data_IF_519524401454
#
_entry.id   IF_519524401454
#
_cell.length_a   1.000
_cell.length_b   1.000
_cell.length_c   1.000
_cell.angle_alpha   90.00
_cell.angle_beta   90.00
_cell.angle_gamma   90.00
#
_symmetry.space_group_name_H-M   'P 1'
#
loop_
_entity.id
_entity.type
_entity.pdbx_description
1 polymer ?
#
# COMPACT_ATOMS: atom_id res chain seq x y z
N UNK A 1 7.52 12.29 -13.84
CA UNK A 1 6.94 11.25 -13.78
C UNK A 1 5.42 11.95 -12.76
N UNK A 2 4.57 11.17 -13.35
CA UNK A 2 2.72 11.27 -12.65
C UNK A 2 3.13 10.82 -10.94
N UNK A 3 4.03 10.06 -11.02
CA UNK A 3 3.91 9.58 -9.14
C UNK A 3 4.54 10.55 -8.18
N UNK A 4 5.14 10.95 -8.85
CA UNK A 4 5.57 12.21 -7.91
C UNK A 4 4.72 13.52 -7.90
N UNK A 5 3.62 13.75 -8.92
CA UNK A 5 2.94 14.93 -8.74
C UNK A 5 1.75 14.38 -7.53
N UNK A 6 1.30 12.94 -7.41
CA UNK A 6 0.61 12.51 -7.08
C UNK A 6 1.45 12.19 -5.57
N UNK A 7 2.61 12.34 -4.83
CA UNK A 7 2.56 12.51 -3.80
C UNK A 7 2.94 13.51 -3.42
N UNK A 8 3.24 14.68 -4.18
CA UNK A 8 3.49 15.82 -3.87
C UNK A 8 1.99 16.43 -3.35
N UNK A 9 1.13 16.11 -4.43
CA UNK A 9 -0.65 16.20 -3.52
C UNK A 9 -0.58 15.89 -2.57
N UNK A 10 -0.41 14.38 -2.27
CA UNK A 10 -0.52 14.03 -1.54
C UNK A 10 0.11 14.96 0.18
N UNK A 11 1.16 15.26 0.10
CA UNK A 11 1.86 15.87 1.11
C UNK A 11 1.03 17.44 1.38
N UNK A 12 0.19 18.08 0.30
CA UNK A 12 -0.21 19.27 0.74
C UNK A 12 -1.95 18.89 0.99
N UNK A 13 -2.72 17.77 1.27
CA UNK A 13 -3.77 17.30 1.37
C UNK A 13 -3.67 16.62 2.73
N UNK A 14 -4.47 16.94 3.20
CA UNK A 14 -4.03 16.52 4.98
C UNK A 14 -5.78 15.74 5.31
N UNK A 15 -5.44 14.10 5.29
CA UNK A 15 -6.80 13.32 5.53
C UNK A 15 -7.39 13.47 7.17
N UNK A 16 -9.17 13.67 6.96
CA UNK A 16 -9.47 13.88 8.46
C UNK A 16 -9.63 15.20 9.25
N UNK A 17 -8.87 16.00 8.06
CA UNK A 17 -8.77 17.69 8.96
C UNK A 17 -7.27 17.83 8.75
N UNK A 18 -6.88 18.82 10.36
CA UNK A 18 -5.26 19.55 10.51
C UNK A 18 -4.32 18.41 10.78
N UNK A 19 -4.62 17.04 11.30
CA UNK A 19 -3.52 16.58 12.22
C UNK A 19 -2.86 15.06 11.48
N UNK A 20 -3.58 14.82 10.57
CA UNK A 20 -3.26 13.93 9.56
C UNK A 20 -2.74 14.10 7.93
N UNK A 21 -1.18 13.57 7.96
CA UNK A 21 -0.84 13.47 6.34
C UNK A 21 -2.11 12.39 5.55
N UNK A 22 -2.02 12.84 4.07
CA UNK A 22 -2.44 11.74 3.18
C UNK A 22 -1.54 10.93 2.80
N UNK A 23 -1.89 9.62 2.73
CA UNK A 23 -0.98 8.38 2.67
C UNK A 23 -1.80 7.75 1.13
N UNK A 24 -0.59 7.76 0.13
CA UNK A 24 -1.18 6.95 -1.02
C UNK A 24 -0.71 5.82 -0.91
N UNK A 25 -0.98 4.73 -1.59
CA UNK A 25 -0.24 3.33 -2.39
C UNK A 25 -0.44 3.66 -4.00
N UNK A 26 0.95 3.19 -4.14
CA UNK A 26 0.91 3.08 -5.57
C UNK A 26 1.29 1.42 -5.91
N UNK A 27 0.79 0.59 -6.44
CA UNK A 27 0.83 -0.25 -6.77
C UNK A 27 1.20 -0.89 -8.07
N UNK A 28 2.40 -1.55 -8.65
CA UNK A 28 2.75 -1.74 -9.91
C UNK A 28 2.95 -3.25 -10.21
N UNK A 29 2.71 -3.42 -11.42
CA UNK A 29 2.88 -4.70 -11.81
C UNK A 29 4.35 -5.09 -12.52
N UNK A 30 4.74 -6.00 -11.54
CA UNK A 30 6.41 -6.68 -11.80
C UNK A 30 6.67 -6.64 -13.08
N UNK A 31 5.75 -7.26 -14.25
CA UNK A 31 6.03 -6.87 -15.88
C UNK A 31 5.60 -5.45 -16.16
N UNK A 32 6.06 -4.54 -15.66
CA UNK A 32 5.87 -3.09 -15.89
C UNK A 32 7.00 -2.62 -16.49
N UNK A 33 7.25 -1.64 -17.78
CA UNK A 33 8.27 -1.82 -18.33
C UNK A 33 9.26 -0.34 -17.56
N UNK A 34 8.80 0.08 -16.83
CA UNK A 34 9.39 1.12 -15.66
C UNK A 34 9.57 0.28 -14.24
N UNK A 35 9.67 -0.60 -14.47
CA UNK A 35 9.64 -1.42 -12.78
C UNK A 35 10.92 -1.56 -11.85
N UNK A 36 11.74 -1.36 -12.91
CA UNK A 36 13.06 -0.81 -12.43
C UNK A 36 13.73 0.65 -11.90
N UNK A 37 12.85 1.36 -12.63
CA UNK A 37 13.01 3.02 -11.92
C UNK A 37 11.78 2.86 -10.53
N UNK A 38 10.60 2.08 -10.64
CA UNK A 38 9.71 2.40 -9.61
C UNK A 38 10.71 1.84 -8.35
N UNK A 39 11.26 0.51 -8.50
CA UNK A 39 11.67 -0.21 -7.03
C UNK A 39 12.82 0.91 -6.78
N UNK A 40 13.59 1.57 -7.59
CA UNK A 40 15.07 2.19 -7.08
C UNK A 40 14.36 3.76 -6.58
N UNK A 41 13.12 3.96 -6.83
CA UNK A 41 12.73 5.44 -6.62
C UNK A 41 13.35 6.09 -5.67
N UNK A 42 12.77 5.54 -4.03
CA UNK A 42 13.24 5.68 -3.05
C UNK A 42 14.34 5.84 -2.66
N UNK A 43 14.96 4.79 -2.93
CA UNK A 43 16.67 4.23 -3.03
C UNK A 43 17.41 5.52 -3.36
N UNK A 44 17.10 5.97 -4.53
CA UNK A 44 18.11 7.01 -4.95
C UNK A 44 17.48 8.52 -4.46
N UNK A 45 16.29 8.63 -3.73
CA UNK A 45 15.82 9.35 -2.71
C UNK A 45 16.41 9.83 -1.56
N UNK A 46 16.63 8.32 -0.87
CA UNK A 46 17.57 8.24 0.41
C UNK A 46 19.33 8.18 0.03
N UNK A 47 19.61 8.32 -1.10
CA UNK A 47 20.56 8.77 -1.51
C UNK A 47 20.98 10.25 -1.50
N UNK A 48 20.08 11.14 -1.76
CA UNK A 48 19.90 12.54 -1.57
C UNK A 48 19.47 12.93 -0.58
N UNK A 49 18.84 12.27 0.73
CA UNK A 49 18.97 12.64 2.38
C UNK A 49 20.71 12.62 2.49
N UNK A 50 20.46 11.44 2.61
CA UNK A 50 22.50 11.09 3.18
C UNK A 50 23.43 12.16 2.96
N UNK A 51 23.45 12.36 1.63
CA UNK A 51 24.10 13.68 0.98
C UNK A 51 24.10 15.22 1.67
N UNK A 52 22.54 15.32 2.03
CA UNK A 52 21.93 16.93 2.61
C UNK A 52 22.92 16.62 4.08
N UNK A 53 22.48 15.66 4.50
CA UNK A 53 22.97 15.26 6.16
C UNK A 53 24.30 15.48 6.15
N UNK A 54 25.04 14.88 5.46
CA UNK A 54 26.28 14.90 5.46
C UNK A 54 26.90 16.47 4.90
N UNK A 55 26.41 17.45 4.10
CA UNK A 55 26.33 18.59 4.23
C UNK A 55 25.97 19.75 5.03
N UNK A 56 25.40 18.79 6.19
CA UNK A 56 25.01 20.01 7.43
C UNK A 56 23.73 20.21 7.83
N UNK A 57 22.48 19.49 6.85
CA UNK A 57 20.97 19.24 6.81
C UNK A 57 20.67 18.06 8.17
N UNK A 58 19.74 19.33 9.00
CA UNK A 58 19.26 18.07 10.36
C UNK A 58 18.78 17.11 9.89
N UNK A 59 19.43 15.61 10.35
CA UNK A 59 18.65 14.44 9.92
C UNK A 59 17.41 14.15 10.49
N UNK A 60 16.61 14.60 10.95
CA UNK A 60 15.32 14.47 11.64
C UNK A 60 14.26 13.87 10.41
N UNK A 61 13.78 13.15 10.79
CA UNK A 61 12.72 12.94 9.41
C UNK A 61 11.66 13.80 9.06
N UNK A 62 11.17 14.98 9.87
CA UNK A 62 10.70 16.10 9.60
C UNK A 62 11.43 17.66 9.34
N UNK A 63 12.61 16.65 9.37
CA UNK A 63 13.80 18.26 8.92
C UNK A 63 13.55 18.25 7.41
N UNK A 64 14.22 19.06 6.78
CA UNK A 64 14.62 19.80 5.79
C UNK A 64 14.99 19.10 4.53
N UNK A 65 16.12 17.95 4.87
CA UNK A 65 16.43 17.12 4.07
C UNK A 65 15.42 16.31 3.46
N UNK A 66 14.82 15.63 4.57
CA UNK A 66 13.50 14.48 4.32
C UNK A 66 12.37 15.50 2.97
N UNK A 67 12.04 16.72 3.47
CA UNK A 67 11.29 17.54 2.97
C UNK A 67 11.43 17.86 1.21
N UNK A 68 12.66 17.82 0.86
CA UNK A 68 13.21 18.31 -0.29
C UNK A 68 13.32 17.08 -1.36
N UNK A 69 12.94 15.90 -1.10
CA UNK A 69 12.92 14.82 -1.52
C UNK A 69 11.81 13.88 -1.97
N UNK A 70 11.45 13.58 -2.31
CA UNK A 70 10.19 12.62 -3.22
C UNK A 70 9.62 11.51 -2.21
N UNK A 71 8.46 11.33 -2.51
CA UNK A 71 7.79 9.47 -2.11
C UNK A 71 8.06 9.58 -0.45
N UNK A 72 8.02 10.95 -0.15
CA UNK A 72 7.44 10.12 1.30
C UNK A 72 6.18 10.72 2.10
N UNK A 73 4.81 10.56 0.82
CA UNK A 73 3.52 10.39 1.23
C UNK A 73 3.83 9.11 0.28
N UNK A 74 3.81 8.73 -0.05
CA UNK A 74 3.59 7.18 -1.22
C UNK A 74 4.77 6.23 -0.71
N UNK A 75 3.17 5.23 -0.37
CA UNK A 75 3.91 3.74 -0.08
C UNK A 75 3.57 3.24 -1.69
N UNK A 76 4.59 2.46 -1.88
CA UNK A 76 5.02 1.47 -3.36
C UNK A 76 4.96 0.15 -2.82
N UNK A 77 4.23 -0.55 -3.78
CA UNK A 77 4.39 -2.41 -3.95
C UNK A 77 4.50 -2.56 -5.23
N UNK A 78 5.39 -3.94 -5.37
CA UNK A 78 5.15 -4.36 -6.16
C UNK A 78 3.85 -5.84 -6.42
N UNK A 79 3.42 -5.56 -7.49
CA UNK A 79 2.63 -6.82 -8.16
C UNK A 79 3.24 -7.75 -8.60
N UNK A 80 3.01 -8.98 -7.88
CA UNK A 80 3.88 -10.48 -8.46
C UNK A 80 3.29 -11.64 -8.47
N UNK A 81 3.31 -11.79 -9.74
CA UNK A 81 2.16 -12.87 -9.67
C UNK A 81 3.30 -14.45 -9.49
N UNK A 82 2.71 -15.32 -9.47
CA UNK A 82 3.47 -17.14 -9.09
C UNK A 82 4.30 -17.04 -10.48
N UNK A 83 3.66 -16.98 -11.91
CA UNK A 83 4.76 -17.36 -12.84
C UNK A 83 5.94 -16.72 -12.38
N UNK A 84 6.17 -15.67 -11.77
CA UNK A 84 7.79 -15.11 -11.42
C UNK A 84 8.61 -15.52 -10.92
N UNK A 85 7.67 -16.62 -9.66
CA UNK A 85 8.69 -17.07 -9.14
C UNK A 85 8.48 -18.57 -9.47
N UNK A 86 8.08 -19.07 -10.43
CA UNK A 86 8.36 -20.21 -10.93
C UNK A 86 9.56 -19.94 -12.10
N UNK A 87 9.63 -18.62 -12.47
CA UNK A 87 10.90 -18.60 -13.70
C UNK A 87 12.12 -18.44 -12.57
N UNK A 88 11.96 -17.89 -11.63
CA UNK A 88 12.90 -17.47 -10.98
C UNK A 88 13.85 -18.75 -10.38
N UNK A 89 12.94 -19.83 -9.96
CA UNK A 89 13.28 -21.07 -9.58
C UNK A 89 14.07 -21.80 -10.90
N UNK A 90 13.13 -21.73 -11.79
CA UNK A 90 14.17 -21.79 -13.11
C UNK A 90 15.43 -21.16 -13.44
N UNK A 91 15.39 -19.79 -12.89
CA UNK A 91 16.82 -19.09 -13.15
C UNK A 91 16.38 -18.96 -15.47
N UNK A 92 15.14 -18.02 -15.39
CA UNK A 92 14.86 -17.99 -16.46
C UNK A 92 14.54 -16.17 -16.05
N UNK A 93 14.62 -15.59 -17.58
CA UNK A 93 14.55 -14.07 -17.59
C UNK A 93 12.85 -14.06 -17.35
N UNK A 94 12.60 -12.85 -16.59
CA UNK A 94 11.38 -12.40 -17.07
C UNK A 94 10.88 -10.70 -17.76
N UNK A 95 10.22 -11.00 -18.41
CA UNK A 95 9.86 -10.47 -19.53
C UNK A 95 9.09 -8.75 -19.08
N UNK A 96 9.11 -7.50 -19.73
CA UNK A 96 8.50 -6.27 -19.16
C UNK A 96 7.85 -6.21 -20.06
N UNK A 97 6.80 -5.82 -20.01
CA UNK A 97 5.93 -5.61 -21.25
C UNK A 97 5.37 -4.68 -21.45
N UNK A 98 4.84 -3.78 -22.80
CA UNK A 98 4.09 -2.75 -22.96
C UNK A 98 2.60 -2.42 -22.25
N UNK A 99 2.30 -1.84 -22.01
CA UNK A 99 0.56 -1.30 -21.54
C UNK A 99 -0.02 -1.27 -22.58
N UNK A 100 0.63 -0.95 -23.82
CA UNK A 100 -0.54 -0.15 -25.21
C UNK A 100 -0.40 -1.38 -25.95
N UNK A 101 0.04 -2.23 -26.07
CA UNK A 101 -0.07 -3.26 -27.36
C UNK A 101 0.58 -4.70 -26.47
N UNK A 102 0.95 -5.04 -25.29
CA UNK A 102 1.58 -6.27 -24.86
C UNK A 102 2.62 -6.63 -25.31
N UNK A 103 3.70 -5.65 -26.68
CA UNK A 103 4.89 -6.25 -26.80
C UNK A 103 6.00 -6.53 -25.61
N UNK A 104 6.35 -7.39 -26.37
CA UNK A 104 7.50 -7.96 -25.11
C UNK A 104 8.66 -6.18 -25.19
N UNK A 105 9.23 -5.34 -23.89
CA UNK A 105 10.02 -4.46 -24.29
C UNK A 105 11.49 -4.99 -23.75
N UNK A 106 11.38 -5.60 -23.01
CA UNK A 106 12.77 -6.19 -22.57
C UNK A 106 13.29 -7.31 -21.57
N UNK A 107 13.53 -7.86 -21.31
CA UNK A 107 13.88 -9.00 -20.71
C UNK A 107 15.09 -8.83 -19.78
N UNK A 108 14.70 -9.30 -18.68
CA UNK A 108 15.80 -9.30 -17.02
C UNK A 108 15.64 -10.42 -16.50
N UNK A 109 16.70 -10.57 -15.88
CA UNK A 109 17.25 -12.36 -15.46
C UNK A 109 16.23 -11.81 -13.91
N UNK A 110 15.32 -13.08 -13.67
CA UNK A 110 14.28 -13.16 -12.39
C UNK A 110 14.97 -12.79 -11.07
N UNK A 111 16.25 -13.37 -10.99
CA UNK A 111 17.12 -13.28 -10.01
C UNK A 111 17.61 -11.85 -9.85
N UNK A 112 17.61 -11.27 -10.86
CA UNK A 112 18.40 -9.68 -10.45
C UNK A 112 17.56 -8.98 -9.97
N UNK A 113 16.34 -9.37 -10.70
CA UNK A 113 14.88 -8.26 -10.44
C UNK A 113 14.48 -8.26 -9.12
N UNK A 114 14.60 -9.61 -8.62
CA UNK A 114 14.10 -10.05 -6.99
C UNK A 114 15.10 -9.62 -6.40
N UNK A 115 16.36 -9.47 -6.47
CA UNK A 115 17.57 -9.24 -5.42
C UNK A 115 17.53 -7.54 -5.59
N UNK A 116 16.99 -6.96 -6.44
CA UNK A 116 16.67 -5.35 -6.22
C UNK A 116 15.86 -5.03 -5.53
N UNK A 117 14.47 -6.00 -5.26
CA UNK A 117 13.53 -5.01 -4.75
C UNK A 117 13.53 -5.80 -3.13
N UNK A 118 14.55 -6.55 -2.60
CA UNK A 118 15.27 -7.02 -1.50
C UNK A 118 16.12 -6.29 -1.39
N UNK A 119 16.93 -5.46 -2.06
CA UNK A 119 17.85 -4.45 -1.62
C UNK A 119 16.80 -3.52 -1.28
N UNK A 120 16.22 -2.82 -2.04
CA UNK A 120 15.29 -1.40 -1.95
C UNK A 120 14.29 -2.05 -0.92
N UNK A 121 14.19 -2.78 -0.51
CA UNK A 121 13.15 -2.93 0.70
C UNK A 121 14.14 -2.97 2.46
N UNK A 122 15.29 -3.58 1.85
CA UNK A 122 16.33 -3.71 3.16
C UNK A 122 16.75 -2.03 3.57
N UNK A 123 17.14 -1.27 2.48
CA UNK A 123 17.22 -0.43 2.58
C UNK A 123 16.78 1.09 2.68
N UNK A 124 15.30 0.86 2.31
CA UNK A 124 14.44 2.12 2.62
C UNK A 124 12.97 1.18 2.98
N UNK A 125 12.68 0.50 3.12
CA UNK A 125 11.41 -0.16 3.95
C UNK A 125 10.50 -0.04 2.54
N UNK A 126 10.92 -0.08 1.15
CA UNK A 126 10.04 -0.05 0.45
C UNK A 126 10.68 -0.67 -1.03
N UNK A 127 9.94 -1.21 -2.43
CA UNK A 127 8.84 -1.33 -2.23
C UNK A 127 8.51 -2.44 -1.32
N UNK A 128 7.33 -2.67 -1.00
CA UNK A 128 5.95 -3.85 -0.47
C UNK A 128 5.64 -4.87 -1.30
N UNK A 129 5.80 -5.68 -1.02
CA UNK A 129 5.58 -6.84 -2.14
C UNK A 129 3.68 -7.37 -1.96
N UNK A 130 3.14 -7.57 -3.11
CA UNK A 130 1.87 -7.83 -2.94
C UNK A 130 2.07 -9.18 -4.06
N UNK A 131 1.28 -10.77 -3.65
CA UNK A 131 1.30 -11.73 -4.26
C UNK A 131 0.08 -11.53 -4.99
N UNK A 132 0.15 -11.02 -6.24
CA UNK A 132 -1.33 -10.81 -7.01
C UNK A 132 -1.92 -12.32 -7.66
N UNK A 133 -1.54 -13.60 -7.33
CA UNK A 133 -2.03 -14.74 -7.82
C UNK A 133 -2.62 -15.25 -6.60
N UNK A 134 -2.26 -15.26 -5.48
CA UNK A 134 -2.63 -15.50 -4.45
C UNK A 134 -3.65 -14.91 -3.54
N UNK A 135 -3.66 -13.44 -3.43
CA UNK A 135 -4.59 -12.32 -2.94
C UNK A 135 -5.90 -12.75 -3.96
N UNK A 136 -5.25 -12.80 -5.20
CA UNK A 136 -7.12 -12.88 -5.70
C UNK A 136 -7.77 -14.71 -5.82
N UNK A 137 -6.83 -15.36 -5.20
CA UNK A 137 -6.86 -16.72 -5.11
C UNK A 137 -8.15 -16.95 -4.13
N UNK A 138 -8.01 -15.85 -3.04
CA UNK A 138 -8.39 -16.25 -1.61
C UNK A 138 -9.59 -14.69 -1.58
N UNK A 139 -9.88 -14.27 -2.97
CA UNK A 139 -10.97 -12.58 -2.57
C UNK A 139 -11.99 -13.84 -2.56
N UNK A 140 -12.89 -12.72 -1.59
CA UNK A 140 -13.86 -12.95 -0.60
C UNK A 140 -15.13 -12.48 -2.50
N UNK A 141 -14.71 -11.99 -2.74
CA UNK A 141 -16.31 -11.89 -3.80
C UNK A 141 -15.51 -11.80 -5.30
N UNK A 142 -14.95 -12.91 -6.02
CA UNK A 142 -14.30 -12.48 -7.03
C UNK A 142 -15.37 -12.89 -8.47
N UNK A 143 -16.73 -12.52 -7.82
CA UNK A 143 -17.46 -12.36 -9.37
C UNK A 143 -17.89 -10.42 -9.31
N UNK A 144 -17.13 -9.66 -8.32
CA UNK A 144 -17.49 -8.30 -8.25
C UNK A 144 -15.77 -7.69 -9.23
N UNK A 145 -14.93 -8.84 -9.50
CA UNK A 145 -13.57 -8.42 -10.19
C UNK A 145 -12.34 -8.38 -9.63
N UNK A 146 -11.89 -8.24 -9.79
CA UNK A 146 -9.84 -8.26 -9.58
C UNK A 146 -9.22 -7.55 -8.88
N UNK A 147 -9.08 -8.09 -7.56
CA UNK A 147 -8.19 -6.91 -6.83
C UNK A 147 -6.63 -6.59 -7.81
N UNK A 148 -6.69 -5.37 -7.64
CA UNK A 148 -5.38 -4.96 -8.55
C UNK A 148 -4.36 -4.37 -7.18
N UNK A 149 -4.79 -3.90 -6.05
CA UNK A 149 -4.23 -2.64 -5.14
C UNK A 149 -4.76 -2.77 -3.66
N UNK A 150 -3.97 -2.02 -3.19
CA UNK A 150 -4.74 -2.19 -1.55
C UNK A 150 -4.71 -0.64 -1.44
N UNK A 151 -4.85 -0.58 0.03
CA UNK A 151 -4.74 0.83 1.05
C UNK A 151 -3.39 0.82 1.46
N UNK A 152 -2.71 2.16 1.54
CA UNK A 152 -1.27 2.33 2.42
C UNK A 152 -0.66 0.55 3.52
N UNK A 153 -1.59 0.82 4.03
CA UNK A 153 -1.07 -0.15 4.88
C UNK A 153 -1.14 -1.85 4.49
N UNK A 154 -1.62 -2.11 3.44
CA UNK A 154 -1.44 -3.43 2.11
C UNK A 154 -2.98 -4.02 3.75
N UNK A 155 -3.55 -3.80 4.26
CA UNK A 155 -4.73 -4.41 5.25
C UNK A 155 -5.94 -4.72 4.83
N UNK A 156 -6.27 -3.90 3.39
CA UNK A 156 -7.97 -3.67 2.42
C UNK A 156 -7.36 -4.34 1.38
N UNK A 157 -7.29 -5.51 1.23
CA UNK A 157 -7.24 -5.95 0.03
C UNK A 157 -8.41 -6.54 -1.10
N UNK A 158 -9.19 -5.59 -2.01
CA UNK A 158 -10.67 -5.64 -2.23
C UNK A 158 -10.85 -4.49 -3.45
N UNK A 159 -11.84 -4.60 -4.23
CA UNK A 159 -12.05 -3.76 -5.19
C UNK A 159 -11.63 -2.52 -5.50
N UNK A 160 -11.60 -2.07 -6.77
CA UNK A 160 -11.11 -0.57 -7.30
C UNK A 160 -12.64 0.28 -7.08
N UNK A 161 -12.20 1.04 -6.46
CA UNK A 161 -13.46 2.29 -6.23
C UNK A 161 -14.52 1.87 -5.15
N UNK A 162 -13.71 0.72 -4.14
CA UNK A 162 -14.55 0.60 -2.70
C UNK A 162 -13.93 1.77 -1.62
N UNK A 163 -13.93 1.67 -0.34
CA UNK A 163 -13.04 1.86 0.53
C UNK A 163 -13.74 1.31 2.20
N UNK A 164 -12.69 1.71 3.16
CA UNK A 164 -12.58 0.50 4.53
C UNK A 164 -13.52 1.92 5.19
N UNK A 165 -14.04 0.86 6.29
CA UNK A 165 -14.79 2.27 7.47
C UNK A 165 -14.23 1.30 8.54
N UNK A 166 -13.49 1.76 9.37
CA UNK A 166 -12.80 1.27 10.96
C UNK A 166 -13.19 1.72 11.84
N UNK A 167 -13.36 0.93 12.79
CA UNK A 167 -13.43 0.93 14.25
C UNK A 167 -12.15 0.02 14.93
N UNK A 168 -11.78 0.46 16.33
CA UNK A 168 -11.07 -0.44 17.24
C UNK A 168 -10.95 0.30 18.21
N UNK A 169 -11.39 -1.37 18.89
CA UNK A 169 -11.94 -1.25 20.57
C UNK A 169 -10.40 -1.59 21.00
N UNK A 170 -10.28 -1.08 22.16
CA UNK A 170 -9.23 -1.33 23.05
C UNK A 170 -9.70 -2.48 24.10
N UNK A 171 -9.26 -3.79 23.92
CA UNK A 171 -8.93 -4.92 24.74
C UNK A 171 -8.78 -4.99 25.86
N UNK A 172 -7.72 -4.14 26.42
CA UNK A 172 -7.14 -3.70 27.58
C UNK A 172 -8.79 -3.37 28.72
N UNK A 173 -10.06 -2.76 28.36
CA UNK A 173 -10.62 -2.82 28.91
C UNK A 173 -11.74 -3.33 29.23
N UNK A 174 -11.43 -4.96 29.15
CA UNK A 174 -12.01 -6.01 28.97
C UNK A 174 -11.57 -7.16 29.76
N UNK A 175 -10.24 -6.59 30.05
CA UNK A 175 -9.43 -7.29 30.99
C UNK A 175 -9.65 -7.35 32.58
N UNK A 176 -10.19 -8.24 33.03
CA UNK A 176 -10.22 -8.01 34.52
C UNK A 176 -8.63 -8.07 35.32
N UNK A 177 -8.30 -7.46 35.96
CA UNK A 177 -6.70 -7.70 36.63
C UNK A 177 -6.79 -8.78 37.59
N UNK A 178 -8.50 -8.59 38.16
CA UNK A 178 -8.20 -9.01 40.09
C UNK A 178 -8.21 -10.90 39.96
N UNK A 179 -8.55 -11.35 38.72
CA UNK A 179 -9.18 -12.70 38.54
C UNK A 179 -8.58 -12.90 37.45
N UNK A 180 -7.73 -11.80 36.73
CA UNK A 180 -7.39 -12.63 35.23
C UNK A 180 -8.13 -13.35 34.01
N UNK A 181 -9.33 -13.00 34.21
CA UNK A 181 -10.18 -13.31 33.13
C UNK A 181 -10.14 -12.04 32.54
N UNK A 182 -11.41 -12.34 30.96
CA UNK A 182 -11.66 -11.17 30.25
C UNK A 182 -13.12 -11.24 29.82
N UNK A 183 -13.63 -10.16 29.89
CA UNK A 183 -15.43 -10.02 29.69
C UNK A 183 -15.62 -9.89 28.14
N UNK A 184 -16.17 -11.27 27.88
CA UNK A 184 -16.32 -11.92 26.76
C UNK A 184 -18.13 -10.86 26.49
N UNK A 185 -18.82 -11.20 27.38
CA UNK A 185 -19.95 -10.76 27.22
C UNK A 185 -19.87 -8.97 26.65
N UNK A 186 -19.24 -8.14 27.19
CA UNK A 186 -18.95 -6.65 27.28
C UNK A 186 -18.64 -6.49 26.07
N UNK A 187 -17.50 -7.32 25.40
CA UNK A 187 -17.14 -7.48 24.28
C UNK A 187 -17.59 -7.84 23.17
N UNK A 188 -18.45 -8.60 23.46
CA UNK A 188 -19.04 -9.42 22.03
C UNK A 188 -20.43 -8.29 21.85
N UNK A 189 -21.10 -7.62 23.02
CA UNK A 189 -21.59 -6.13 22.91
C UNK A 189 -21.10 -4.83 22.16
N UNK A 190 -19.97 -4.60 22.42
CA UNK A 190 -19.02 -3.80 22.14
C UNK A 190 -19.04 -3.78 20.87
N UNK A 191 -18.57 -5.29 20.07
CA UNK A 191 -17.96 -5.59 18.72
C UNK A 191 -19.41 -5.51 18.01
N UNK A 192 -21.19 -5.64 18.40
CA UNK A 192 -21.88 -5.92 18.10
C UNK A 192 -22.19 -4.36 17.85
N UNK A 193 -22.24 -3.51 18.66
CA UNK A 193 -22.59 -1.89 18.61
C UNK A 193 -21.81 -1.43 17.33
N UNK A 194 -20.22 -1.44 17.59
CA UNK A 194 -19.54 -0.96 16.62
C UNK A 194 -19.97 -1.20 14.81
N UNK A 195 -20.15 -3.08 14.92
CA UNK A 195 -20.30 -3.15 13.70
C UNK A 195 -22.40 -2.47 13.10
N UNK A 196 -22.72 -1.88 13.72
CA UNK A 196 -24.22 -1.60 13.36
C UNK A 196 -23.72 0.32 13.21
N UNK A 197 -22.48 0.95 14.06
CA UNK A 197 -22.38 1.80 13.84
C UNK A 197 -21.71 1.92 12.76
N UNK A 198 -20.80 1.36 11.87
CA UNK A 198 -20.01 1.52 11.12
C UNK A 198 -21.28 1.52 9.94
N UNK A 199 -22.05 0.73 9.76
CA UNK A 199 -23.01 0.13 8.82
C UNK A 199 -23.90 1.80 8.51
N UNK A 200 -24.57 2.05 10.35
CA UNK A 200 -24.68 3.82 9.96
C UNK A 200 -24.26 4.58 9.09
N UNK A 201 -22.30 4.69 9.74
CA UNK A 201 -21.60 5.88 8.89
C UNK A 201 -21.58 5.48 7.48
N UNK A 202 -21.30 4.07 6.90
CA UNK A 202 -21.53 4.13 5.43
C UNK A 202 -22.75 5.05 4.50
N UNK A 203 -24.05 4.75 5.15
CA UNK A 203 -24.98 5.35 4.99
C UNK A 203 -25.12 6.67 4.81
N UNK A 204 -24.50 7.41 5.71
CA UNK A 204 -24.06 8.59 6.20
C UNK A 204 -23.24 9.49 5.12
N UNK A 205 -22.27 8.27 4.75
CA UNK A 205 -21.16 9.11 4.33
C UNK A 205 -21.39 10.07 2.98
N UNK A 206 -20.23 10.91 2.90
CA UNK A 206 -20.42 11.36 1.54
C UNK A 206 -19.10 11.03 0.61
N UNK A 207 -19.31 10.20 -0.70
CA UNK A 207 -18.24 10.07 -1.45
C UNK A 207 -17.80 10.79 -2.20
N UNK A 208 -16.00 10.69 -3.01
CA UNK A 208 -15.85 11.33 -3.69
C UNK A 208 -16.37 11.81 -5.23
N UNK A 209 -17.01 10.30 -5.53
CA UNK A 209 -17.64 10.27 -6.85
C UNK A 209 -18.71 9.16 -6.67
N UNK A 210 -19.70 9.26 -7.79
CA UNK A 210 -20.42 8.31 -7.52
C UNK A 210 -20.67 7.06 -7.78
N UNK A 211 -19.58 6.36 -8.09
CA UNK A 211 -18.97 4.96 -8.72
C UNK A 211 -18.50 4.78 -7.23
N UNK A 212 -17.64 5.47 -6.37
CA UNK A 212 -17.28 4.84 -5.04
C UNK A 212 -18.57 5.08 -4.15
N UNK A 213 -19.08 5.88 -4.22
CA UNK A 213 -20.92 5.68 -3.53
C UNK A 213 -21.68 4.12 -3.76
N UNK A 214 -22.00 4.30 -5.07
CA UNK A 214 -22.26 2.76 -5.42
C UNK A 214 -21.90 1.36 -5.26
N UNK A 215 -20.27 1.55 -5.65
CA UNK A 215 -19.94 0.34 -4.87
C UNK A 215 -19.64 0.41 -3.05
N UNK A 216 -19.52 1.21 -2.66
CA UNK A 216 -20.04 1.23 -0.65
C UNK A 216 -21.10 0.54 -0.80
N UNK A 217 -22.27 1.12 -1.48
CA UNK A 217 -23.31 0.67 -0.98
C UNK A 217 -23.77 -0.96 -0.94
N UNK A 218 -23.50 -1.49 -2.54
CA UNK A 218 -23.40 -2.92 -2.81
C UNK A 218 -22.41 -4.05 -2.42
#
# INVERSE_FOLDING_TARGET
SFLKIGDRAAGAIKSGGTTRRAAKMVCLDLDHPEIELFIDWKVEEEKKVGALISAGYASDYEGEAYRTVSGQNSNNSVRIPNEFFEKLEKGEDWELTARSDGRIMKKVPSKALWDKIAYAAWRCADPGTQYDTTINEWHTSPKGGRIRASNPCSEYMFLDNTACNLASVNLRKFFNESDNTIDVEGFEHTVRLWTVVLEISVLMAQFPSKEVAQLSYD
#
